data_IF_342338103762
#
_entry.id   IF_342338103762
#
_cell.length_a   1.000
_cell.length_b   1.000
_cell.length_c   1.000
_cell.angle_alpha   90.00
_cell.angle_beta   90.00
_cell.angle_gamma   90.00
#
_symmetry.space_group_name_H-M   'P 1'
#
loop_
_entity.id
_entity.type
_entity.pdbx_description
1 polymer ?
#
# COMPACT_ATOMS: atom_id res chain seq x y z
N UNK A 1 15.27 12.76 -31.55
CA UNK A 1 15.23 12.75 -30.32
C UNK A 1 14.41 11.64 -30.44
N UNK A 2 14.65 10.29 -29.58
CA UNK A 2 13.86 9.20 -28.94
C UNK A 2 12.94 9.86 -28.39
N UNK A 3 11.89 8.79 -28.42
CA UNK A 3 10.61 8.84 -27.12
C UNK A 3 11.34 8.63 -26.18
N UNK A 4 12.72 8.11 -25.91
CA UNK A 4 13.33 7.70 -24.53
C UNK A 4 14.15 9.70 -23.72
N UNK A 5 14.28 10.27 -24.71
CA UNK A 5 14.89 11.48 -24.43
C UNK A 5 13.89 12.58 -24.33
N UNK A 6 12.16 12.33 -24.45
CA UNK A 6 11.34 12.96 -23.96
C UNK A 6 10.64 12.51 -23.10
N UNK A 7 11.28 11.39 -21.98
CA UNK A 7 10.18 10.96 -20.74
C UNK A 7 10.97 10.79 -19.36
N UNK A 8 12.63 11.33 -20.11
CA UNK A 8 13.56 11.38 -18.72
C UNK A 8 13.08 11.98 -17.20
N UNK A 9 12.27 13.13 -17.54
CA UNK A 9 11.65 14.10 -16.39
C UNK A 9 10.39 13.05 -15.81
N UNK A 10 9.88 12.33 -16.40
CA UNK A 10 8.65 11.62 -15.83
C UNK A 10 9.03 10.81 -14.16
N UNK A 11 8.22 11.59 -13.61
CA UNK A 11 8.11 11.30 -12.38
C UNK A 11 7.12 10.71 -11.38
N UNK A 12 7.43 10.44 -10.33
CA UNK A 12 6.14 9.97 -9.30
C UNK A 12 4.49 10.70 -9.57
N UNK A 13 3.55 10.12 -9.75
CA UNK A 13 2.64 11.37 -9.86
C UNK A 13 2.08 12.42 -8.16
N UNK A 14 2.01 11.06 -7.41
CA UNK A 14 2.32 11.80 -5.75
C UNK A 14 3.75 11.51 -5.40
N UNK A 15 4.70 11.77 -5.76
CA UNK A 15 6.30 11.53 -5.07
C UNK A 15 6.11 11.91 -3.22
N UNK A 16 5.89 12.51 -2.87
CA UNK A 16 5.39 13.08 -1.55
C UNK A 16 4.61 11.51 -0.52
N UNK A 17 4.40 10.55 -1.28
CA UNK A 17 3.77 9.50 -0.81
C UNK A 17 5.24 8.22 -0.70
N UNK A 18 6.28 8.41 -1.08
CA UNK A 18 7.24 7.26 -0.90
C UNK A 18 8.44 8.77 -0.37
N UNK A 19 9.04 8.22 0.99
CA UNK A 19 10.27 8.38 1.26
C UNK A 19 11.34 7.63 1.34
N UNK A 20 12.65 8.06 1.56
CA UNK A 20 13.75 7.28 1.47
C UNK A 20 14.36 6.76 3.17
N UNK A 21 15.18 5.98 2.80
CA UNK A 21 15.44 4.93 4.57
C UNK A 21 16.54 6.29 5.06
N UNK A 22 17.10 6.99 4.35
CA UNK A 22 17.78 8.37 5.17
C UNK A 22 17.07 9.51 5.63
N UNK A 23 15.75 9.94 5.22
CA UNK A 23 14.94 10.74 5.44
C UNK A 23 14.10 10.47 6.57
N UNK A 24 13.69 9.12 6.79
CA UNK A 24 13.15 8.55 8.26
C UNK A 24 14.12 8.77 8.84
N UNK A 25 15.40 8.21 9.03
CA UNK A 25 16.58 8.09 9.81
C UNK A 25 16.43 9.18 10.73
N UNK A 26 16.69 10.80 9.45
CA UNK A 26 16.90 11.90 10.42
C UNK A 26 15.96 12.65 10.61
N UNK A 27 14.57 11.63 11.10
CA UNK A 27 13.26 12.24 10.97
C UNK A 27 12.29 11.24 12.00
N UNK A 28 13.08 10.24 12.53
CA UNK A 28 12.94 9.37 13.27
C UNK A 28 11.92 9.98 15.09
N UNK A 29 13.22 11.24 15.44
CA UNK A 29 12.76 11.74 16.46
C UNK A 29 12.05 12.59 16.36
N UNK A 30 11.19 12.91 15.41
CA UNK A 30 10.03 14.44 15.51
C UNK A 30 9.15 13.49 15.98
N UNK A 31 8.30 14.17 16.95
CA UNK A 31 7.49 13.84 17.99
C UNK A 31 6.13 13.48 17.10
N UNK A 32 5.93 14.06 15.74
CA UNK A 32 4.49 13.71 15.29
C UNK A 32 5.18 12.42 14.43
N UNK A 33 6.15 12.69 13.96
CA UNK A 33 6.30 10.91 13.21
C UNK A 33 5.91 9.73 13.80
N UNK A 34 4.96 9.09 13.51
CA UNK A 34 4.47 7.62 13.85
C UNK A 34 4.67 6.51 12.44
N UNK A 35 6.12 5.61 13.11
CA UNK A 35 6.65 4.94 12.05
C UNK A 35 5.67 3.47 12.21
N UNK A 36 5.01 3.08 11.46
CA UNK A 36 4.32 1.52 11.32
C UNK A 36 4.97 0.37 10.60
N UNK A 37 5.89 -0.88 11.51
CA UNK A 37 5.90 -2.10 10.55
C UNK A 37 4.44 -2.88 10.22
N UNK A 38 4.15 -2.38 9.01
CA UNK A 38 3.20 -3.62 8.40
C UNK A 38 3.44 -4.81 8.12
N UNK A 39 4.83 -5.60 8.52
CA UNK A 39 4.45 -6.93 8.50
C UNK A 39 4.15 -7.50 9.49
N UNK A 40 3.92 -8.94 9.47
CA UNK A 40 2.88 -9.51 10.52
C UNK A 40 3.63 -9.51 11.71
N UNK A 41 3.11 -9.13 13.14
CA UNK A 41 3.69 -8.81 14.34
C UNK A 41 4.70 -9.58 14.82
N UNK A 42 4.94 -10.72 14.55
CA UNK A 42 5.63 -12.14 14.95
C UNK A 42 7.20 -11.33 14.27
N UNK A 43 7.51 -11.19 12.40
CA UNK A 43 7.71 -10.40 12.13
C UNK A 43 8.73 -9.32 12.45
N UNK A 44 8.07 -8.69 12.98
CA UNK A 44 8.50 -7.33 13.55
C UNK A 44 9.26 -7.29 14.95
N UNK A 45 8.62 -8.25 15.68
CA UNK A 45 9.05 -8.97 17.27
C UNK A 45 10.56 -9.11 16.76
N UNK A 46 10.90 -10.47 15.93
CA UNK A 46 11.83 -11.35 15.97
C UNK A 46 12.66 -11.04 14.41
N UNK A 47 12.19 -10.23 13.73
CA UNK A 47 13.57 -9.95 12.84
C UNK A 47 14.43 -8.36 13.38
N UNK A 48 14.11 -8.05 14.54
CA UNK A 48 14.19 -6.57 14.94
C UNK A 48 13.30 -5.30 14.17
N UNK A 49 13.83 -3.79 14.01
CA UNK A 49 13.03 -3.30 13.57
C UNK A 49 13.57 -1.85 13.49
N UNK A 50 12.85 -0.84 12.61
CA UNK A 50 13.32 0.70 12.91
C UNK A 50 13.32 1.01 14.15
N UNK A 51 13.84 1.76 14.49
CA UNK A 51 14.09 2.19 15.77
C UNK A 51 12.97 3.47 16.22
N UNK A 52 12.09 3.61 17.29
CA UNK A 52 11.00 4.34 17.21
C UNK A 52 9.59 3.34 16.65
N UNK A 53 9.91 2.57 15.44
CA UNK A 53 8.69 2.00 15.07
C UNK A 53 8.10 1.24 15.76
N UNK A 54 6.36 0.92 15.58
CA UNK A 54 5.30 0.42 16.12
C UNK A 54 4.91 -0.87 15.65
N UNK A 55 4.86 -1.78 15.51
CA UNK A 55 4.01 -3.28 15.20
C UNK A 55 2.90 -3.36 14.92
N UNK A 56 2.02 -3.78 13.72
CA UNK A 56 1.01 -3.91 13.65
C UNK A 56 0.12 -4.75 14.55
N UNK A 57 -0.49 -4.75 15.43
CA UNK A 57 -1.38 -5.96 16.32
C UNK A 57 -2.31 -6.65 15.51
N UNK A 58 -3.12 -6.39 14.52
CA UNK A 58 -4.19 -6.90 13.56
C UNK A 58 -3.33 -7.43 12.32
N UNK A 59 -4.30 -7.54 11.62
CA UNK A 59 -3.41 -8.12 10.01
C UNK A 59 -3.63 -6.95 9.08
N UNK A 60 -2.51 -6.85 8.21
CA UNK A 60 -2.50 -5.69 7.55
C UNK A 60 -2.93 -5.67 6.39
N UNK A 61 -4.23 -6.31 6.12
CA UNK A 61 -5.51 -6.07 5.54
C UNK A 61 -6.65 -5.06 6.00
N UNK A 62 -6.23 -5.36 6.96
CA UNK A 62 -7.06 -3.80 8.17
C UNK A 62 -8.72 -4.66 7.75
N UNK A 63 -9.44 -5.93 7.73
CA UNK A 63 -10.15 -6.12 7.27
C UNK A 63 -11.26 -6.02 8.65
N UNK A 64 -12.66 -6.22 8.49
CA UNK A 64 -13.48 -6.01 9.51
C UNK A 64 -13.36 -7.22 10.59
N UNK A 65 -13.28 -7.13 11.89
CA UNK A 65 -13.18 -8.16 12.96
C UNK A 65 -14.51 -9.12 12.64
N UNK A 66 -15.27 -8.52 12.70
CA UNK A 66 -16.87 -9.52 12.58
C UNK A 66 -16.76 -10.01 11.48
N UNK A 67 -17.07 -9.39 10.46
CA UNK A 67 -17.67 -10.11 8.98
C UNK A 67 -16.02 -10.98 8.35
N UNK A 68 -15.21 -10.60 8.67
CA UNK A 68 -14.15 -10.88 7.82
C UNK A 68 -13.67 -10.52 6.54
N UNK A 69 -14.47 -9.69 5.97
CA UNK A 69 -14.17 -9.11 5.08
C UNK A 69 -14.43 -7.49 4.56
N UNK A 70 -14.04 -7.12 3.48
CA UNK A 70 -14.06 -5.56 3.46
C UNK A 70 -12.77 -4.38 3.80
N UNK A 71 -12.79 -3.51 4.96
CA UNK A 71 -12.09 -2.55 5.51
C UNK A 71 -12.89 -2.44 7.10
N UNK A 72 -12.22 -2.74 7.86
CA UNK A 72 -12.19 -2.30 9.31
C UNK A 72 -12.70 -1.36 9.71
N UNK A 73 -13.98 -1.55 10.59
CA UNK A 73 -14.72 -0.22 10.79
C UNK A 73 -13.83 0.98 11.09
N UNK A 74 -15.01 1.80 11.02
CA UNK A 74 -14.33 3.13 11.75
C UNK A 74 -13.62 3.21 13.18
N UNK A 75 -14.54 2.49 14.38
CA UNK A 75 -13.86 2.13 15.35
C UNK A 75 -12.89 1.34 15.85
N UNK A 76 -12.83 -0.04 15.02
CA UNK A 76 -11.81 -0.98 15.06
C UNK A 76 -10.76 0.14 14.35
N UNK A 77 -10.57 0.69 13.34
CA UNK A 77 -9.24 1.71 12.86
C UNK A 77 -9.22 2.66 14.13
N UNK A 78 -9.95 3.10 14.82
CA UNK A 78 -9.15 4.39 15.56
C UNK A 78 -8.66 3.82 16.84
N UNK A 79 -9.21 2.64 17.48
CA UNK A 79 -8.84 1.08 18.36
C UNK A 79 -7.36 1.10 18.04
N UNK A 80 -7.16 0.69 16.46
CA UNK A 80 -5.95 0.47 16.43
C UNK A 80 -4.81 1.65 16.05
N UNK A 81 -4.91 2.42 15.86
CA UNK A 81 -4.30 4.09 15.16
C UNK A 81 -3.80 4.36 16.58
N UNK A 82 -4.95 5.07 17.50
CA UNK A 82 -5.15 5.33 18.42
C UNK A 82 -4.31 4.55 19.29
N UNK A 83 -3.85 2.95 19.70
CA UNK A 83 -3.12 2.04 20.49
C UNK A 83 -1.65 2.04 19.69
N UNK A 84 -1.53 2.65 18.50
CA UNK A 84 -0.06 2.87 18.06
C UNK A 84 0.49 4.30 18.35
N UNK A 85 -0.34 5.15 18.73
CA UNK A 85 -0.05 6.30 19.05
C UNK A 85 -0.21 7.46 18.16
N UNK A 86 -1.56 7.28 17.14
CA UNK A 86 -1.16 8.20 15.82
C UNK A 86 -2.17 9.12 16.61
N UNK A 87 -2.04 10.19 15.93
CA UNK A 87 -2.71 11.64 16.71
C UNK A 87 -3.17 12.27 15.10
N UNK A 88 -4.12 13.06 15.15
CA UNK A 88 -4.59 13.60 13.83
C UNK A 88 -3.92 14.36 13.08
N UNK A 89 -2.91 14.91 13.94
CA UNK A 89 -1.73 15.32 12.67
C UNK A 89 -0.69 15.07 12.72
N UNK A 90 -0.38 13.23 13.03
CA UNK A 90 0.71 12.70 13.12
C UNK A 90 1.23 12.45 11.30
N UNK A 91 2.58 12.68 11.13
CA UNK A 91 2.55 11.99 10.17
C UNK A 91 3.03 10.39 10.18
N UNK A 92 1.99 9.51 9.42
CA UNK A 92 2.33 7.84 9.44
C UNK A 92 3.29 7.51 8.57
N UNK A 93 4.49 7.30 8.66
CA UNK A 93 5.32 6.68 7.89
C UNK A 93 5.18 4.59 7.82
N UNK A 94 4.90 4.31 6.83
CA UNK A 94 4.51 2.87 6.51
C UNK A 94 5.81 2.31 5.79
N UNK A 95 5.91 0.79 6.12
CA UNK A 95 6.99 -0.04 5.84
C UNK A 95 6.45 -1.44 6.32
N UNK A 96 6.67 -2.56 4.85
CA UNK A 96 6.75 -3.73 5.14
C UNK A 96 8.26 -4.23 4.89
N UNK A 97 8.10 -5.95 4.44
CA UNK A 97 9.70 -6.31 4.05
C UNK A 97 9.01 -7.09 2.65
N UNK A 98 7.68 -7.10 2.06
CA UNK A 98 7.17 -7.69 1.07
C UNK A 98 6.74 -6.22 -0.11
N UNK A 99 7.87 -5.41 -0.38
CA UNK A 99 8.03 -4.48 -1.48
C UNK A 99 6.76 -3.60 -2.07
N UNK A 100 6.09 -3.17 -0.54
CA UNK A 100 5.55 -2.38 0.20
C UNK A 100 3.97 -2.94 -0.58
N UNK A 101 3.65 -4.42 -0.62
CA UNK A 101 1.82 -4.98 -0.73
C UNK A 101 1.51 -4.35 0.48
N UNK A 102 1.91 -4.37 1.49
CA UNK A 102 1.12 -5.02 2.63
C UNK A 102 1.31 -3.20 3.55
N UNK A 103 2.27 -2.65 3.43
CA UNK A 103 2.24 -1.40 3.82
C UNK A 103 1.13 -0.32 2.58
N UNK A 104 1.20 -0.60 1.28
CA UNK A 104 0.09 0.24 0.84
C UNK A 104 -1.11 -0.21 1.15
N UNK A 105 -1.61 -1.14 1.58
CA UNK A 105 -2.65 -1.60 2.14
C UNK A 105 -3.35 -1.08 3.46
N UNK A 106 -2.35 -0.24 4.02
CA UNK A 106 -2.30 0.11 5.38
C UNK A 106 -2.71 1.66 4.95
N UNK A 107 -1.82 2.15 3.95
CA UNK A 107 -1.44 2.84 3.56
C UNK A 107 -2.99 3.47 2.84
N UNK A 108 -3.82 2.87 2.10
CA UNK A 108 -5.02 2.69 1.59
C UNK A 108 -6.18 3.04 2.72
N UNK A 109 -5.95 2.20 3.55
CA UNK A 109 -7.24 2.22 4.92
C UNK A 109 -6.85 3.73 5.29
N UNK A 110 -5.65 4.75 5.49
CA UNK A 110 -5.57 5.49 6.12
C UNK A 110 -6.35 6.60 5.40
N UNK A 111 -5.93 6.90 4.01
CA UNK A 111 -6.20 7.35 2.76
C UNK A 111 -7.71 7.24 2.94
N UNK A 112 -8.47 5.92 2.98
CA UNK A 112 -10.24 5.95 2.83
C UNK A 112 -10.78 6.62 4.17
N UNK A 113 -10.07 6.56 5.66
CA UNK A 113 -10.49 7.44 6.50
C UNK A 113 -10.08 8.95 6.92
N UNK A 114 -9.40 9.44 5.44
CA UNK A 114 -9.00 10.62 5.61
C UNK A 114 -7.34 11.50 5.66
N UNK A 115 -6.68 10.78 6.25
CA UNK A 115 -5.33 10.75 6.66
C UNK A 115 -4.31 10.72 5.62
N UNK A 116 -4.05 11.62 5.02
CA UNK A 116 -3.71 11.81 3.80
C UNK A 116 -2.10 12.03 4.53
N UNK A 117 -1.81 12.28 5.03
CA UNK A 117 -0.59 12.69 6.14
C UNK A 117 0.31 11.44 6.33
N UNK A 118 0.51 10.57 4.65
CA UNK A 118 1.26 9.51 5.15
C UNK A 118 2.08 8.82 4.24
N UNK A 119 3.47 7.76 4.18
CA UNK A 119 3.66 8.14 3.15
C UNK A 119 4.46 6.95 2.95
N UNK A 120 4.85 6.05 2.23
CA UNK A 120 5.90 5.01 2.36
C UNK A 120 6.84 4.92 2.24
N UNK A 121 7.29 4.13 3.13
CA UNK A 121 9.67 3.75 2.97
C UNK A 121 9.87 3.51 1.61
N UNK A 122 10.46 3.77 0.89
CA UNK A 122 11.01 3.44 -0.88
C UNK A 122 11.55 2.11 -0.52
N UNK A 123 10.93 0.88 -1.05
CA UNK A 123 11.58 -0.54 -0.61
C UNK A 123 11.76 -1.18 0.42
N UNK A 124 10.66 -0.40 1.59
CA UNK A 124 10.41 -0.84 2.71
C UNK A 124 11.88 -1.51 3.73
N UNK A 125 11.64 -2.45 4.25
CA UNK A 125 12.58 -3.11 4.83
C UNK A 125 13.55 -3.54 4.63
N UNK A 126 14.31 -4.14 3.36
CA UNK A 126 15.11 -4.63 2.76
C UNK A 126 15.88 -3.28 2.29
N UNK A 127 15.22 -2.10 1.95
CA UNK A 127 15.86 -0.96 1.44
C UNK A 127 16.75 -0.08 2.26
N UNK A 128 15.74 -0.37 3.87
CA UNK A 128 16.67 -0.22 5.55
C UNK A 128 17.86 -0.45 5.35
N UNK A 129 17.49 -2.02 5.30
CA UNK A 129 19.38 -2.64 5.34
C UNK A 129 20.20 -2.72 4.83
N UNK A 130 19.44 -2.57 3.54
CA UNK A 130 20.90 -2.41 2.38
C UNK A 130 21.43 -0.68 2.65
N UNK A 131 20.36 0.35 2.86
CA UNK A 131 21.35 0.98 3.57
C UNK A 131 22.02 1.21 4.77
N UNK A 132 22.12 0.07 5.06
CA UNK A 132 23.10 -0.37 6.63
C UNK A 132 22.58 0.54 7.67
N UNK A 133 21.59 1.12 8.12
CA UNK A 133 21.37 1.69 8.76
C UNK A 133 21.16 1.22 10.47
N UNK A 134 20.51 2.10 11.11
CA UNK A 134 20.31 1.12 12.83
C UNK A 134 19.09 0.38 12.89
N UNK A 135 19.26 -0.57 13.46
CA UNK A 135 17.86 -1.70 14.06
C UNK A 135 17.87 -2.05 15.54
N UNK A 136 16.25 -2.06 15.77
CA UNK A 136 16.53 -2.39 17.21
C UNK A 136 15.65 -3.49 17.25
N UNK A 137 15.54 -3.75 18.59
CA UNK A 137 14.20 -5.21 19.49
C UNK A 137 13.23 -4.14 20.22
N UNK A 138 13.98 -3.08 20.99
CA UNK A 138 13.36 -2.20 21.74
C UNK A 138 12.02 -2.05 21.41
N UNK A 139 11.07 -2.07 22.28
CA UNK A 139 9.42 -1.51 21.82
C UNK A 139 9.44 -0.24 22.54
N UNK A 140 9.37 0.60 21.32
CA UNK A 140 8.61 2.28 22.09
C UNK A 140 7.18 2.43 23.22
N UNK A 141 7.73 3.10 24.14
CA UNK A 141 6.30 3.25 24.90
C UNK A 141 5.41 3.92 24.20
N UNK A 142 4.01 3.70 24.19
CA UNK A 142 3.21 4.18 23.57
C UNK A 142 2.30 4.84 24.20
N UNK A 143 1.83 6.38 24.29
CA UNK A 143 1.08 6.58 24.44
C UNK A 143 -0.27 6.75 23.69
N UNK A 144 -1.49 6.56 23.96
CA UNK A 144 -2.79 6.47 23.29
C UNK A 144 -3.16 7.89 22.38
N UNK A 145 -2.75 7.80 20.94
CA UNK A 145 -3.49 9.07 20.54
C UNK A 145 -4.82 9.59 20.12
N UNK A 146 -4.60 10.52 19.40
CA UNK A 146 -6.45 11.13 19.52
C UNK A 146 -7.18 11.45 17.76
N UNK A 147 -6.73 10.34 16.79
CA UNK A 147 -6.71 9.94 15.65
C UNK A 147 -8.36 9.54 15.43
N UNK A 148 -9.21 10.34 14.67
CA UNK A 148 -10.52 10.26 14.63
C UNK A 148 -10.66 9.88 12.69
N UNK A 149 -11.60 8.75 12.58
CA UNK A 149 -12.14 8.09 11.13
C UNK A 149 -12.84 9.17 10.45
N UNK A 150 -12.67 9.46 9.43
CA UNK A 150 -13.56 10.33 8.61
C UNK A 150 -13.97 9.50 7.49
N UNK A 151 -14.98 8.45 7.46
CA UNK A 151 -14.74 7.60 6.24
C UNK A 151 -15.41 8.83 4.81
N UNK A 152 -14.60 8.13 3.61
CA UNK A 152 -14.65 8.48 2.52
C UNK A 152 -15.23 7.38 1.41
N UNK A 153 -16.49 7.29 1.59
CA UNK A 153 -17.24 6.02 0.46
C UNK A 153 -16.94 5.88 -1.10
N UNK A 154 -16.57 7.46 -1.69
CA UNK A 154 -16.01 7.71 -2.87
C UNK A 154 -14.41 6.88 -3.42
N UNK A 155 -13.59 6.49 -1.98
CA UNK A 155 -12.64 5.67 -2.15
C UNK A 155 -12.74 4.61 -2.17
N UNK A 156 -13.80 3.98 -2.30
CA UNK A 156 -13.84 2.43 -2.67
C UNK A 156 -14.85 2.07 -4.08
N UNK A 157 -14.45 1.38 -4.52
CA UNK A 157 -15.05 1.03 -6.04
C UNK A 157 -15.50 -0.16 -5.40
N UNK A 158 -17.43 0.04 -4.82
CA UNK A 158 -18.88 -1.22 -4.45
C UNK A 158 -18.38 -1.86 -6.10
N UNK A 159 -18.94 -3.01 -5.55
CA UNK A 159 -19.90 -3.89 -7.32
C UNK A 159 -20.83 -2.39 -8.16
N UNK A 160 -21.46 -1.86 -7.30
CA UNK A 160 -22.89 -1.20 -7.67
C UNK A 160 -22.20 0.35 -8.63
N UNK A 161 -21.04 0.58 -7.93
CA UNK A 161 -20.42 1.60 -8.71
C UNK A 161 -19.48 1.36 -9.92
N UNK A 162 -18.93 -0.20 -10.03
CA UNK A 162 -18.28 -0.67 -11.03
C UNK A 162 -18.82 -1.10 -12.16
N UNK A 163 -20.25 -1.66 -11.91
CA UNK A 163 -20.68 -2.26 -12.75
C UNK A 163 -21.31 -1.50 -14.18
N UNK A 164 -22.00 -0.62 -13.72
CA UNK A 164 -22.61 0.61 -15.03
C UNK A 164 -20.87 0.95 -15.75
N UNK A 165 -20.42 1.29 -15.23
CA UNK A 165 -18.86 2.07 -15.63
C UNK A 165 -18.01 0.53 -16.73
N UNK A 166 -18.47 -0.25 -16.23
CA UNK A 166 -17.43 -1.74 -16.83
C UNK A 166 -18.73 -1.87 -18.23
N UNK A 167 -19.99 -1.70 -17.65
CA UNK A 167 -20.86 -1.91 -18.97
C UNK A 167 -20.81 -1.04 -20.23
N UNK A 168 -20.76 0.45 -19.80
CA UNK A 168 -20.51 1.39 -20.69
C UNK A 168 -19.07 1.80 -21.07
N UNK A 169 -18.13 0.85 -20.49
CA UNK A 169 -16.74 1.08 -21.40
C UNK A 169 -16.01 2.56 -20.33
N UNK A 170 -16.47 3.02 -19.49
CA UNK A 170 -16.04 4.40 -18.99
C UNK A 170 -14.98 4.03 -17.98
N UNK A 171 -15.46 2.80 -17.01
CA UNK A 171 -14.96 1.83 -16.24
C UNK A 171 -13.76 0.79 -16.84
N UNK A 172 -12.41 0.54 -16.27
CA UNK A 172 -11.80 -0.04 -16.45
C UNK A 172 -10.98 -0.46 -15.29
N UNK A 173 -11.38 -2.17 -15.17
CA UNK A 173 -10.42 -3.02 -14.22
C UNK A 173 -9.12 -2.78 -14.55
N UNK A 174 -8.38 -2.88 -13.40
CA UNK A 174 -6.81 -3.22 -13.38
C UNK A 174 -7.08 -4.48 -12.63
N UNK A 175 -6.69 -5.63 -13.02
CA UNK A 175 -6.16 -6.99 -12.50
C UNK A 175 -4.98 -6.50 -12.42
N UNK A 176 -4.37 -7.02 -10.50
CA UNK A 176 -3.13 -6.47 -10.41
C UNK A 176 -2.85 -8.32 -9.63
N UNK A 177 -3.41 -9.29 -9.13
CA UNK A 177 -3.58 -10.42 -8.95
C UNK A 177 -2.29 -10.94 -9.86
N UNK A 178 -1.97 -12.58 -9.87
CA UNK A 178 -0.99 -13.93 -10.26
C UNK A 178 -1.38 -14.13 -11.84
N UNK A 179 -0.99 -14.40 -12.48
CA UNK A 179 -1.52 -14.52 -14.06
C UNK A 179 -2.25 -16.15 -13.91
N UNK A 180 -1.68 -16.74 -12.77
CA UNK A 180 -2.83 -17.83 -12.66
C UNK A 180 -4.06 -17.55 -11.82
N UNK A 181 -4.19 -16.65 -10.82
CA UNK A 181 -5.52 -15.80 -10.40
C UNK A 181 -6.49 -15.43 -11.70
N UNK A 182 -6.02 -14.32 -12.08
CA UNK A 182 -6.48 -13.53 -13.52
C UNK A 182 -6.90 -14.85 -14.20
N UNK A 183 -6.29 -15.90 -15.02
CA UNK A 183 -6.56 -16.18 -16.03
C UNK A 183 -7.17 -17.86 -15.29
N UNK A 184 -7.69 -17.84 -13.87
CA UNK A 184 -8.45 -18.76 -13.45
C UNK A 184 -7.86 -20.00 -13.49
N UNK A 185 -6.36 -20.24 -13.62
CA UNK A 185 -6.36 -21.67 -13.48
C UNK A 185 -6.12 -21.87 -11.92
N UNK A 186 -5.57 -21.62 -11.25
CA UNK A 186 -5.57 -21.34 -9.77
C UNK A 186 -6.40 -20.27 -8.91
N UNK A 187 -7.11 -21.05 -7.78
CA UNK A 187 -7.37 -19.47 -6.83
C UNK A 187 -6.05 -18.82 -6.13
N UNK A 188 -6.06 -17.83 -4.99
CA UNK A 188 -5.04 -17.27 -4.14
C UNK A 188 -5.26 -18.60 -2.93
N UNK A 189 -3.86 -18.76 -2.93
CA UNK A 189 -3.43 -19.73 -1.64
C UNK A 189 -4.76 -19.03 -0.41
N UNK A 190 -5.56 -20.23 0.35
CA UNK A 190 -6.57 -20.05 1.29
C UNK A 190 -7.83 -18.93 0.85
N UNK A 191 -7.83 -18.86 0.09
CA UNK A 191 -9.15 -18.32 -0.58
C UNK A 191 -9.94 -19.09 -1.54
N UNK A 192 -11.45 -19.08 -1.40
CA UNK A 192 -12.73 -20.00 -2.34
C UNK A 192 -12.99 -18.85 -2.94
N UNK A 193 -13.06 -19.06 -4.29
CA UNK A 193 -14.10 -17.93 -5.23
C UNK A 193 -15.47 -19.39 -5.41
N UNK A 194 -16.47 -18.29 -6.05
CA UNK A 194 -17.40 -18.84 -6.55
C UNK A 194 -17.15 -19.13 -7.84
N UNK A 195 -16.48 -18.27 -8.92
CA UNK A 195 -15.77 -18.53 -9.74
C UNK A 195 -14.74 -18.15 -9.87
N UNK A 196 -13.44 -18.63 -10.83
CA UNK A 196 -12.24 -18.12 -11.21
C UNK A 196 -12.26 -17.67 -12.06
N UNK A 197 -11.24 -16.65 -12.38
CA UNK A 197 -10.94 -15.55 -13.38
C UNK A 197 -10.89 -14.31 -12.65
N UNK A 198 -11.43 -13.25 -13.81
CA UNK A 198 -11.10 -12.03 -14.17
C UNK A 198 -12.90 -10.83 -14.14
N UNK A 199 -12.39 -9.64 -13.88
CA UNK A 199 -14.13 -9.40 -14.27
C UNK A 199 -13.74 -9.16 -15.98
N UNK A 200 -14.62 -9.53 -16.70
CA UNK A 200 -15.11 -9.31 -17.64
C UNK A 200 -13.88 -7.83 -18.44
N UNK A 201 -13.30 -7.38 -19.24
CA UNK A 201 -12.63 -6.64 -20.27
C UNK A 201 -11.46 -5.97 -19.17
N UNK A 202 -11.40 -6.70 -17.84
CA UNK A 202 -9.89 -6.29 -16.87
C UNK A 202 -8.50 -6.22 -17.90
N UNK A 203 -7.68 -5.17 -17.71
CA UNK A 203 -6.32 -5.73 -17.90
C UNK A 203 -5.61 -5.93 -16.70
N UNK A 204 -4.85 -6.69 -16.85
CA UNK A 204 -3.59 -7.61 -16.40
C UNK A 204 -2.97 -7.47 -16.34
N UNK A 205 -2.02 -6.56 -15.23
CA UNK A 205 -0.84 -6.30 -14.86
C UNK A 205 -0.54 -6.86 -13.30
N UNK A 206 0.08 -7.57 -13.25
CA UNK A 206 0.35 -8.22 -12.22
C UNK A 206 1.38 -7.17 -10.87
N UNK A 207 0.94 -7.03 -9.86
CA UNK A 207 1.96 -5.55 -8.94
C UNK A 207 3.14 -6.28 -8.81
N UNK A 208 3.70 -7.03 -8.97
CA UNK A 208 4.90 -7.96 -8.44
C UNK A 208 6.17 -6.82 -9.71
N UNK A 209 5.08 -6.41 -11.09
CA UNK A 209 5.87 -5.78 -12.04
C UNK A 209 6.34 -4.31 -11.78
N UNK A 210 5.90 -3.90 -10.36
CA UNK A 210 5.80 -2.56 -10.66
C UNK A 210 7.02 -2.54 -9.04
N UNK A 211 7.31 -3.18 -9.12
CA UNK A 211 8.42 -3.44 -8.28
C UNK A 211 10.03 -4.10 -8.45
N UNK A 212 11.22 -3.18 -8.08
CA UNK A 212 12.81 -3.36 -8.61
C UNK A 212 13.44 -4.76 -7.41
N UNK A 213 12.76 -5.70 -7.67
CA UNK A 213 13.33 -6.88 -6.80
C UNK A 213 14.96 -7.26 -6.86
N UNK A 214 15.71 -6.51 -7.95
CA UNK A 214 17.19 -6.78 -7.84
C UNK A 214 17.90 -5.37 -6.39
N UNK A 215 17.01 -3.95 -6.83
CA UNK A 215 17.16 -3.01 -6.10
C UNK A 215 16.76 -2.92 -4.59
N UNK A 216 16.74 -3.98 -4.22
CA UNK A 216 16.20 -3.67 -2.03
C UNK A 216 14.40 -3.59 -2.55
N UNK A 217 13.91 -3.90 -3.43
CA UNK A 217 12.37 -4.15 -3.05
C UNK A 217 12.21 -2.64 -3.73
N UNK A 218 12.74 -1.91 -4.16
CA UNK A 218 11.89 -0.72 -4.24
C UNK A 218 10.74 -0.09 -5.50
N UNK A 219 10.04 0.50 -5.42
CA UNK A 219 9.34 0.78 -6.22
C UNK A 219 9.92 1.55 -8.09
N UNK A 220 9.69 0.76 -8.90
CA UNK A 220 10.33 1.09 -10.28
C UNK A 220 10.21 2.57 -10.37
N UNK A 221 11.21 2.98 -11.20
CA UNK A 221 10.80 4.25 -11.67
C UNK A 221 9.71 4.56 -12.35
N UNK A 222 8.73 5.78 -12.03
CA UNK A 222 7.38 6.52 -12.66
C UNK A 222 7.46 5.70 -14.07
N UNK A 223 8.67 6.62 -15.21
CA UNK A 223 8.85 6.03 -16.54
C UNK A 223 8.52 4.61 -16.81
N UNK A 224 9.03 3.80 -15.49
CA UNK A 224 9.13 2.44 -15.56
C UNK A 224 7.41 1.94 -15.78
N UNK A 225 7.02 2.40 -14.77
CA UNK A 225 5.42 2.22 -14.60
C UNK A 225 4.96 2.52 -15.96
N UNK A 226 5.05 3.24 -16.15
CA UNK A 226 4.43 4.49 -17.38
C UNK A 226 4.12 3.45 -18.48
N UNK A 227 5.42 2.94 -18.83
CA UNK A 227 5.29 2.54 -19.67
C UNK A 227 4.95 0.87 -19.83
N UNK A 228 4.98 0.75 -18.29
CA UNK A 228 4.44 -0.68 -17.93
C UNK A 228 3.22 -0.69 -18.43
N UNK A 229 2.25 -0.11 -18.07
CA UNK A 229 0.96 0.42 -18.18
C UNK A 229 0.59 0.76 -19.50
N UNK A 230 1.47 1.37 -20.32
CA UNK A 230 1.01 1.85 -21.48
C UNK A 230 0.97 0.59 -22.56
N UNK A 231 1.93 -0.57 -22.95
CA UNK A 231 2.52 -1.96 -22.89
C UNK A 231 1.21 -2.79 -22.99
N UNK A 232 -0.05 -2.42 -21.70
CA UNK A 232 -0.62 -3.53 -21.42
C UNK A 232 -2.31 -3.17 -21.81
N UNK A 233 -2.22 -1.55 -22.58
CA UNK A 233 -3.38 -1.28 -23.17
C UNK A 233 -4.19 -0.30 -22.10
N UNK A 234 -3.37 0.26 -21.41
CA UNK A 234 -4.06 0.63 -20.10
C UNK A 234 -4.56 1.75 -20.93
N UNK A 235 -5.86 2.34 -20.54
CA UNK A 235 -6.48 3.95 -21.16
C UNK A 235 -6.50 4.70 -20.10
N UNK A 236 -5.89 5.49 -20.06
CA UNK A 236 -5.54 6.81 -19.37
C UNK A 236 -6.69 7.86 -19.63
N UNK A 237 -7.65 7.44 -19.94
CA UNK A 237 -8.69 8.55 -20.28
C UNK A 237 -9.89 8.36 -19.94
N UNK A 238 -9.88 6.76 -19.14
CA UNK A 238 -10.72 6.15 -18.43
C UNK A 238 -11.33 6.32 -16.82
N UNK A 239 -11.81 6.03 -16.32
CA UNK A 239 -11.87 5.93 -14.68
C UNK A 239 -11.08 4.54 -14.70
N UNK A 240 -10.10 3.97 -14.04
CA UNK A 240 -9.15 2.88 -13.71
C UNK A 240 -9.04 2.67 -12.22
N UNK A 241 -9.76 1.23 -12.03
CA UNK A 241 -9.87 0.64 -10.59
C UNK A 241 -9.10 -0.35 -10.57
N UNK A 242 -7.99 -0.10 -9.50
CA UNK A 242 -7.48 -1.84 -9.42
C UNK A 242 -7.62 -2.29 -8.48
N UNK A 243 -7.43 -3.73 -9.02
CA UNK A 243 -8.13 -5.10 -7.75
C UNK A 243 -7.06 -6.22 -7.65
#
# INVERSE_FOLDING_TARGET
>A
MSLDDARADVRYARPELLVEPIWVQEHASDPNIVIIDCDGYEAFDTRGHIPGAVGLPVHPYFRDVETGEGVATAEQTETILRGLGVNQDSKVILYDSQGGLLASRVWWVLWYYGHENSALINGGWPAWIASRLPTTHDHPQVTPGNWTATEHEERIASCDLMLPGIQSGDTVALDVRSVEEWSGQKPAPNITNQQEGHIPGAIHVEWLEFVDWDNATRFKPAVAILRRLEQAGVPFDKRLVPY
#
